data_IF_797658065196
#
_entry.id   IF_797658065196
#
_cell.length_a   1.000
_cell.length_b   1.000
_cell.length_c   1.000
_cell.angle_alpha   90.00
_cell.angle_beta   90.00
_cell.angle_gamma   90.00
#
_symmetry.space_group_name_H-M   'P 1'
#
loop_
_entity.id
_entity.type
_entity.pdbx_description
1 polymer ?
#
# COMPACT_ATOMS: atom_id res chain seq x y z
N UNK A 1 29.58 13.82 35.29
CA UNK A 1 30.30 12.18 35.45
C UNK A 1 30.21 11.45 34.47
N UNK A 2 31.51 11.45 33.42
CA UNK A 2 31.16 11.30 32.14
C UNK A 2 32.51 9.74 31.91
N UNK A 3 31.21 8.84 31.24
CA UNK A 3 31.62 7.75 31.07
C UNK A 3 31.85 7.15 29.74
N UNK A 4 32.87 7.23 29.26
CA UNK A 4 33.48 6.88 27.62
C UNK A 4 33.04 5.74 26.77
N UNK A 5 33.17 6.14 25.86
CA UNK A 5 33.06 5.46 24.34
C UNK A 5 34.04 4.13 24.54
N UNK A 6 33.89 2.77 24.36
CA UNK A 6 35.00 2.01 24.07
C UNK A 6 34.65 1.25 22.41
N UNK A 7 35.17 1.45 21.49
CA UNK A 7 35.82 0.65 20.71
C UNK A 7 37.30 -0.44 20.60
N UNK A 8 37.19 -1.82 20.10
CA UNK A 8 38.19 -2.80 20.11
C UNK A 8 39.02 -2.21 18.63
N UNK A 9 40.12 -2.45 18.93
CA UNK A 9 41.11 -2.80 17.55
C UNK A 9 41.38 -4.29 17.42
N UNK A 10 41.61 -4.65 16.10
CA UNK A 10 42.37 -4.15 14.75
C UNK A 10 43.12 -5.77 15.07
N UNK A 11 43.71 -6.50 14.06
CA UNK A 11 44.42 -6.76 13.22
C UNK A 11 44.99 -6.97 12.36
N UNK A 12 46.05 -6.51 12.06
CA UNK A 12 47.32 -6.55 10.94
C UNK A 12 47.83 -7.87 10.43
N UNK A 13 47.46 -8.42 9.21
CA UNK A 13 48.49 -9.74 9.06
C UNK A 13 48.95 -9.43 7.36
N UNK A 14 50.57 -8.99 7.42
CA UNK A 14 51.47 -8.88 6.29
C UNK A 14 51.46 -10.41 5.97
N UNK A 15 51.98 -10.38 4.26
CA UNK A 15 53.41 -10.96 3.67
C UNK A 15 52.29 -11.79 2.65
N UNK A 16 53.15 -12.13 1.56
CA UNK A 16 54.27 -11.55 0.90
C UNK A 16 54.77 -12.71 -0.33
N UNK A 17 55.06 -11.92 -1.36
CA UNK A 17 56.15 -11.90 -2.20
C UNK A 17 56.19 -13.50 -3.57
N UNK A 18 56.32 -13.10 -4.66
CA UNK A 18 56.96 -13.92 -5.51
C UNK A 18 56.64 -14.03 -7.00
N UNK A 19 58.08 -12.87 -7.54
CA UNK A 19 58.15 -12.86 -9.32
C UNK A 19 59.02 -13.91 -9.65
N UNK A 20 58.72 -14.47 -10.94
CA UNK A 20 59.55 -14.49 -11.71
C UNK A 20 58.99 -15.52 -12.91
N UNK A 21 59.36 -15.24 -14.45
CA UNK A 21 58.95 -15.11 -15.54
C UNK A 21 60.08 -16.83 -15.84
N UNK A 22 59.80 -17.40 -16.92
CA UNK A 22 60.23 -18.31 -17.87
C UNK A 22 59.49 -18.96 -18.87
N UNK A 23 59.14 -18.48 -19.89
CA UNK A 23 58.80 -19.22 -21.10
C UNK A 23 59.22 -20.69 -21.74
N UNK A 24 58.28 -21.43 -21.74
CA UNK A 24 58.89 -22.52 -22.97
C UNK A 24 57.07 -22.93 -23.48
N UNK A 25 57.10 -23.13 -24.90
CA UNK A 25 55.71 -23.65 -25.90
C UNK A 25 56.31 -24.70 -25.69
N UNK A 26 54.38 -25.48 -25.62
CA UNK A 26 54.46 -26.71 -26.12
C UNK A 26 52.91 -26.21 -26.37
N UNK A 27 53.09 -26.83 -27.71
CA UNK A 27 51.29 -26.87 -28.12
C UNK A 27 50.57 -28.50 -28.13
N UNK A 28 49.85 -28.00 -27.54
CA UNK A 28 48.67 -29.37 -27.02
C UNK A 28 47.13 -28.81 -27.55
N UNK A 29 46.71 -29.06 -28.90
CA UNK A 29 45.26 -28.73 -28.87
C UNK A 29 44.99 -29.85 -28.01
N UNK A 30 43.78 -29.14 -26.92
CA UNK A 30 42.26 -29.91 -26.16
C UNK A 30 41.82 -28.65 -26.42
N UNK A 31 40.56 -29.05 -26.26
CA UNK A 31 39.37 -28.68 -26.46
C UNK A 31 38.85 -27.80 -24.92
N UNK A 32 39.13 -26.85 -25.20
CA UNK A 32 39.20 -26.19 -23.90
C UNK A 32 37.77 -25.03 -24.33
N UNK A 33 36.90 -25.34 -23.31
CA UNK A 33 35.81 -24.47 -23.10
C UNK A 33 35.46 -23.30 -22.80
N UNK A 34 35.09 -22.61 -23.58
CA UNK A 34 34.89 -21.06 -24.13
C UNK A 34 34.25 -20.92 -22.55
N UNK A 35 35.17 -20.29 -21.88
CA UNK A 35 34.14 -19.00 -20.85
C UNK A 35 33.65 -17.86 -21.11
N UNK A 36 32.61 -18.16 -21.64
CA UNK A 36 32.13 -17.03 -21.81
C UNK A 36 31.54 -15.90 -20.64
N UNK A 37 32.42 -14.74 -19.92
CA UNK A 37 32.11 -14.08 -19.23
C UNK A 37 31.11 -13.33 -19.74
N UNK A 38 29.73 -13.97 -18.84
CA UNK A 38 28.66 -13.52 -18.08
C UNK A 38 28.95 -11.77 -18.22
N UNK A 39 28.72 -10.94 -18.45
CA UNK A 39 28.20 -9.64 -17.98
C UNK A 39 27.44 -9.83 -17.49
N UNK A 40 26.84 -10.12 -17.07
CA UNK A 40 25.41 -9.63 -15.86
C UNK A 40 25.38 -8.69 -15.86
N UNK A 41 24.64 -7.85 -16.98
CA UNK A 41 23.95 -6.60 -17.22
C UNK A 41 22.86 -6.38 -15.94
N UNK A 42 23.05 -6.31 -14.79
CA UNK A 42 21.82 -5.85 -13.78
C UNK A 42 21.32 -4.78 -14.41
N UNK A 43 20.44 -5.45 -15.61
CA UNK A 43 19.02 -4.90 -16.09
C UNK A 43 17.98 -4.86 -14.71
N UNK A 44 17.80 -3.06 -14.43
CA UNK A 44 17.49 -2.30 -13.51
C UNK A 44 15.51 -3.71 -13.77
N UNK A 45 15.35 -4.37 -12.99
CA UNK A 45 13.82 -5.00 -13.34
C UNK A 45 12.84 -3.33 -13.87
N UNK A 46 12.35 -3.99 -14.69
CA UNK A 46 11.21 -2.79 -15.03
C UNK A 46 10.43 -2.48 -14.05
N UNK A 47 10.69 -1.31 -13.32
CA UNK A 47 10.25 -0.88 -12.14
C UNK A 47 8.24 -1.52 -12.14
N UNK A 48 7.90 -2.16 -11.11
CA UNK A 48 6.57 -1.75 -11.51
C UNK A 48 5.98 -0.66 -11.54
N UNK A 49 4.75 -1.08 -12.12
CA UNK A 49 3.68 0.09 -12.30
C UNK A 49 3.46 0.86 -11.39
N UNK A 50 3.04 0.43 -10.15
CA UNK A 50 3.22 1.10 -8.79
C UNK A 50 4.36 1.76 -8.42
N UNK A 51 5.43 1.35 -8.67
CA UNK A 51 6.74 2.09 -8.89
C UNK A 51 6.97 3.00 -9.57
N UNK A 52 6.63 3.10 -10.80
CA UNK A 52 6.58 4.18 -11.63
C UNK A 52 5.85 5.19 -11.70
N UNK A 53 4.53 4.63 -11.32
CA UNK A 53 2.99 5.53 -10.84
C UNK A 53 3.53 6.26 -9.73
N UNK A 54 4.29 5.69 -8.49
CA UNK A 54 4.52 6.74 -7.33
C UNK A 54 6.17 7.73 -7.87
N UNK A 55 7.15 7.06 -8.42
CA UNK A 55 8.02 7.96 -9.04
C UNK A 55 7.59 9.45 -9.90
N UNK A 56 6.22 9.42 -10.41
CA UNK A 56 6.06 9.81 -11.10
C UNK A 56 5.03 10.96 -10.44
N UNK A 57 4.20 10.65 -9.38
CA UNK A 57 3.03 11.81 -8.88
C UNK A 57 3.65 12.15 -7.19
N UNK A 58 4.52 11.05 -6.72
CA UNK A 58 5.16 11.33 -5.70
C UNK A 58 6.02 12.60 -5.26
N UNK A 59 6.74 13.24 -6.13
CA UNK A 59 7.64 13.99 -6.08
C UNK A 59 6.83 15.55 -6.64
N UNK A 60 5.41 15.41 -7.16
CA UNK A 60 4.80 16.55 -7.53
C UNK A 60 3.49 17.04 -6.82
N UNK A 61 3.42 16.23 -5.68
CA UNK A 61 2.41 16.60 -4.48
C UNK A 61 3.17 17.87 -3.83
N UNK A 62 1.95 18.83 -3.82
CA UNK A 62 2.08 19.81 -3.76
C UNK A 62 2.26 20.22 -1.99
N UNK A 63 1.55 19.41 -1.05
CA UNK A 63 0.94 19.51 0.12
C UNK A 63 0.90 18.48 0.62
N UNK A 64 2.54 17.56 1.29
CA UNK A 64 2.33 16.51 2.28
C UNK A 64 2.28 16.29 3.67
N UNK A 65 1.53 16.27 4.57
CA UNK A 65 1.66 15.97 5.91
C UNK A 65 2.61 15.05 6.75
N UNK A 66 3.01 14.13 5.60
CA UNK A 66 4.13 12.77 5.80
C UNK A 66 5.10 12.78 4.86
N UNK A 67 6.29 12.22 5.07
CA UNK A 67 7.56 12.11 4.32
C UNK A 67 7.39 11.43 3.11
N UNK A 68 7.56 12.14 2.76
CA UNK A 68 7.45 11.72 0.63
C UNK A 68 8.12 10.28 0.29
N UNK A 69 9.09 10.00 1.14
CA UNK A 69 9.78 8.15 1.01
C UNK A 69 8.77 7.26 1.70
N UNK A 70 8.14 7.51 2.20
CA UNK A 70 7.01 6.43 2.84
C UNK A 70 5.39 6.50 1.90
N UNK A 71 5.52 7.62 1.15
CA UNK A 71 4.44 7.70 0.29
C UNK A 71 4.34 6.99 -1.01
N UNK A 72 3.59 5.57 -1.11
CA UNK A 72 3.50 5.17 -2.47
C UNK A 72 2.03 5.52 -3.01
N UNK A 73 2.10 5.16 -4.59
CA UNK A 73 1.29 5.46 -5.39
C UNK A 73 0.44 4.12 -6.26
N UNK A 74 -0.23 3.79 -5.88
CA UNK A 74 -0.96 2.80 -7.01
C UNK A 74 -2.86 2.95 -7.68
N UNK A 75 -2.39 2.23 -8.86
CA UNK A 75 -3.85 2.45 -9.65
C UNK A 75 -4.93 1.76 -8.83
N UNK A 76 -6.37 2.66 -8.76
CA UNK A 76 -7.53 2.52 -7.76
C UNK A 76 -9.00 2.67 -8.51
N UNK A 77 -9.85 2.23 -8.41
CA UNK A 77 -10.98 2.76 -8.66
C UNK A 77 -11.64 3.40 -8.15
N UNK A 78 -12.27 4.67 -9.14
CA UNK A 78 -12.81 5.72 -8.29
C UNK A 78 -14.38 5.87 -9.06
N UNK A 79 -15.40 6.14 -8.74
CA UNK A 79 -16.25 5.68 -9.19
C UNK A 79 -16.84 7.29 -9.79
N UNK A 80 -17.52 7.65 -10.76
CA UNK A 80 -17.52 8.66 -11.56
C UNK A 80 -16.86 9.49 -12.36
N UNK A 81 -15.60 8.94 -12.14
CA UNK A 81 -14.46 9.26 -13.21
C UNK A 81 -15.07 9.15 -14.36
N UNK A 82 -14.71 10.27 -15.32
CA UNK A 82 -14.95 10.51 -17.03
C UNK A 82 -14.31 9.29 -17.41
N UNK A 83 -14.64 8.68 -18.53
CA UNK A 83 -13.93 7.57 -19.70
C UNK A 83 -12.44 8.43 -19.89
N UNK A 84 -11.54 7.43 -19.79
CA UNK A 84 -9.87 7.70 -19.52
C UNK A 84 -9.19 8.38 -18.29
N UNK A 85 -10.00 8.46 -17.43
CA UNK A 85 -9.45 9.10 -16.17
C UNK A 85 -9.29 8.18 -15.54
N UNK A 86 -8.11 7.83 -14.71
CA UNK A 86 -8.04 6.69 -13.76
C UNK A 86 -7.69 7.39 -12.43
N UNK A 87 -8.06 6.33 -10.83
CA UNK A 87 -7.89 6.96 -9.92
C UNK A 87 -6.87 6.39 -9.52
N UNK A 88 -5.85 6.93 -8.71
CA UNK A 88 -4.69 6.53 -8.21
C UNK A 88 -4.92 6.94 -6.47
N UNK A 89 -4.51 5.61 -5.70
CA UNK A 89 -4.28 5.82 -4.52
C UNK A 89 -2.80 5.96 -3.82
N UNK A 90 -3.10 7.17 -2.99
CA UNK A 90 -1.74 7.50 -2.19
C UNK A 90 -2.48 7.03 -1.08
N UNK A 91 -1.09 6.15 -0.35
CA UNK A 91 -1.09 5.36 0.83
C UNK A 91 0.37 5.60 1.29
N UNK A 92 0.47 5.57 3.00
CA UNK A 92 1.66 4.99 3.49
C UNK A 92 2.01 3.39 3.94
N UNK A 93 3.06 2.48 4.33
CA UNK A 93 3.45 1.61 5.24
C UNK A 93 3.88 2.05 6.02
N UNK A 94 3.55 1.90 7.49
CA UNK A 94 3.78 2.08 8.01
C UNK A 94 5.42 0.80 8.83
N UNK A 95 5.87 1.59 9.01
CA UNK A 95 7.50 1.35 9.27
C UNK A 95 7.88 0.54 11.01
N UNK A 96 7.15 -0.59 11.11
CA UNK A 96 7.37 -1.50 12.55
C UNK A 96 7.16 -2.68 12.24
N UNK A 97 7.67 -3.44 12.34
CA UNK A 97 8.14 -4.80 12.37
C UNK A 97 6.75 -5.67 13.24
N UNK A 98 6.32 -6.59 13.23
CA UNK A 98 4.66 -7.12 13.99
C UNK A 98 3.95 -6.19 14.48
N UNK A 99 3.39 -4.61 14.12
CA UNK A 99 2.30 -3.94 13.84
C UNK A 99 1.64 -4.53 12.38
N UNK A 100 1.01 -4.97 11.57
CA UNK A 100 0.71 -5.47 10.47
C UNK A 100 -0.34 -4.12 10.59
N UNK A 101 0.07 -2.92 9.98
CA UNK A 101 -0.56 -2.07 9.20
C UNK A 101 -0.88 -1.79 8.16
N UNK A 102 -2.08 -2.15 7.85
CA UNK A 102 -2.30 -2.43 6.40
C UNK A 102 -1.93 -0.91 5.79
N UNK A 103 -1.52 -0.58 4.39
CA UNK A 103 -1.09 0.68 4.02
C UNK A 103 -2.53 1.60 3.96
N UNK A 104 -2.24 2.82 5.02
CA UNK A 104 -3.04 3.85 5.22
C UNK A 104 -3.64 4.87 4.29
N UNK A 105 -4.20 4.55 3.57
CA UNK A 105 -4.94 5.55 2.24
C UNK A 105 -4.82 7.18 2.90
N UNK A 106 -4.36 8.00 2.16
CA UNK A 106 -3.34 9.74 2.24
C UNK A 106 -4.00 10.45 1.65
N UNK A 107 -4.24 10.08 0.41
CA UNK A 107 -5.45 10.66 -0.49
C UNK A 107 -5.59 10.22 -1.61
N UNK A 108 -5.88 11.12 -2.62
CA UNK A 108 -6.19 10.27 -3.64
C UNK A 108 -6.03 11.33 -5.13
N UNK A 109 -5.37 11.16 -5.95
CA UNK A 109 -5.05 11.49 -7.10
C UNK A 109 -5.97 11.11 -8.55
N UNK A 110 -6.66 11.89 -9.83
CA UNK A 110 -6.86 11.56 -10.94
C UNK A 110 -5.93 11.62 -12.05
N UNK A 111 -5.89 10.72 -12.78
CA UNK A 111 -5.11 10.68 -14.09
C UNK A 111 -6.07 10.90 -15.12
N UNK A 112 -5.78 11.53 -15.72
CA UNK A 112 -6.34 11.93 -17.30
C UNK A 112 -5.09 11.04 -18.16
N UNK A 113 -5.47 9.95 -18.64
CA UNK A 113 -4.68 9.00 -19.81
C UNK A 113 -4.57 9.92 -21.27
N UNK A 114 -5.81 10.41 -21.45
CA UNK A 114 -5.92 11.42 -23.01
C UNK A 114 -4.98 12.92 -22.82
N UNK A 115 -5.86 13.88 -21.96
CA UNK A 115 -5.17 14.90 -21.36
C UNK A 115 -3.18 14.77 -21.31
N UNK A 116 -3.13 13.90 -20.66
CA UNK A 116 -1.88 13.59 -19.82
C UNK A 116 -1.73 14.56 -18.73
N UNK A 117 -2.31 14.29 -17.63
CA UNK A 117 -2.92 15.25 -16.53
C UNK A 117 -3.21 14.57 -15.01
N UNK A 118 -2.72 15.02 -14.05
CA UNK A 118 -2.69 14.25 -12.80
C UNK A 118 -3.36 15.84 -12.33
N UNK A 119 -4.25 15.44 -11.16
CA UNK A 119 -4.79 16.32 -10.43
C UNK A 119 -5.15 15.33 -8.78
N UNK A 120 -4.40 16.40 -7.99
CA UNK A 120 -4.89 15.86 -6.56
C UNK A 120 -5.97 16.12 -5.75
N UNK A 121 -6.67 15.62 -5.50
CA UNK A 121 -8.27 15.63 -5.28
C UNK A 121 -8.14 15.22 -3.70
N UNK A 122 -7.17 15.35 -3.11
CA UNK A 122 -6.91 14.35 -1.34
C UNK A 122 -7.75 16.16 -0.90
N UNK A 123 -7.66 16.80 -1.33
CA UNK A 123 -8.18 18.08 -0.20
C UNK A 123 -9.75 18.28 -0.47
N UNK A 124 -9.67 18.90 -1.70
CA UNK A 124 -10.94 19.53 -2.80
C UNK A 124 -11.07 18.48 -3.80
N UNK A 125 -12.00 17.76 -4.00
CA UNK A 125 -12.25 17.13 -5.14
C UNK A 125 -12.91 18.05 -6.02
N UNK A 126 -13.73 19.29 -5.67
CA UNK A 126 -14.43 19.90 -6.43
C UNK A 126 -13.07 21.19 -7.47
N UNK A 127 -12.48 21.13 -6.32
CA UNK A 127 -11.09 22.21 -6.87
C UNK A 127 -9.68 21.46 -6.84
N UNK A 128 -9.52 20.49 -7.47
CA UNK A 128 -8.40 19.72 -7.20
C UNK A 128 -7.05 20.50 -8.07
N UNK A 129 -6.11 20.13 -7.09
CA UNK A 129 -4.68 20.77 -7.36
C UNK A 129 -3.93 20.02 -8.46
N UNK A 130 -3.72 20.76 -9.75
CA UNK A 130 -2.86 20.63 -10.81
C UNK A 130 -1.36 20.16 -9.87
N UNK A 131 -1.30 18.83 -10.61
CA UNK A 131 0.17 18.11 -10.21
C UNK A 131 1.27 18.21 -11.59
N UNK A 132 2.11 19.01 -11.19
CA UNK A 132 3.25 19.33 -12.00
C UNK A 132 3.92 18.01 -12.43
N UNK A 133 3.88 16.97 -13.11
CA UNK A 133 4.48 16.08 -13.66
C UNK A 133 5.02 16.01 -15.32
N UNK A 134 6.19 15.41 -15.40
CA UNK A 134 6.50 14.98 -16.78
C UNK A 134 5.54 14.34 -17.37
N UNK A 135 5.06 14.97 -18.54
CA UNK A 135 4.21 14.78 -19.44
C UNK A 135 4.80 13.35 -20.24
N UNK A 136 6.18 13.13 -20.53
CA UNK A 136 6.69 12.24 -21.38
C UNK A 136 6.74 10.97 -20.42
N UNK A 137 7.29 10.78 -19.13
CA UNK A 137 6.92 10.00 -18.08
C UNK A 137 5.79 9.44 -17.95
N UNK A 138 4.42 10.53 -17.44
CA UNK A 138 3.67 9.69 -17.58
C UNK A 138 2.58 9.34 -19.39
N UNK A 139 3.19 9.60 -20.07
CA UNK A 139 2.66 9.25 -21.68
C UNK A 139 3.76 7.73 -21.74
N UNK A 140 4.50 7.44 -21.16
CA UNK A 140 5.15 5.96 -21.20
C UNK A 140 4.29 5.11 -20.14
N UNK A 141 4.03 5.55 -18.89
CA UNK A 141 3.14 4.78 -17.90
C UNK A 141 2.08 4.34 -18.20
N UNK A 142 1.23 5.15 -19.36
CA UNK A 142 0.04 5.07 -19.84
C UNK A 142 0.22 4.24 -20.64
N UNK A 143 1.29 4.28 -21.79
CA UNK A 143 1.62 3.08 -23.28
C UNK A 143 2.19 1.81 -22.70
N UNK A 144 2.78 2.00 -21.26
CA UNK A 144 3.42 0.92 -20.73
C UNK A 144 2.65 -0.53 -19.81
N UNK A 145 1.80 0.82 -19.21
CA UNK A 145 1.04 -0.20 -17.53
C UNK A 145 -0.63 0.19 -17.79
N UNK A 146 -1.27 0.65 -18.74
CA UNK A 146 -2.35 1.38 -18.57
C UNK A 146 -3.25 0.82 -20.17
N UNK A 147 -2.10 0.80 -21.48
CA UNK A 147 -2.67 0.96 -22.66
C UNK A 147 -2.08 -0.46 -23.48
N UNK A 148 -1.59 -1.56 -21.98
CA UNK A 148 -1.24 -2.72 -23.13
C UNK A 148 -1.91 -4.01 -22.87
N UNK A 149 -2.43 -4.05 -23.69
CA UNK A 149 -3.65 -5.62 -24.19
C UNK A 149 -3.47 -6.63 -23.15
N UNK A 150 -4.13 -6.27 -21.69
CA UNK A 150 -4.40 -7.76 -20.85
C UNK A 150 -3.39 -8.67 -20.52
N UNK A 151 -1.80 -8.11 -20.92
CA UNK A 151 -1.20 -9.27 -21.03
C UNK A 151 -0.20 -8.82 -19.26
N UNK A 152 -0.79 -7.96 -18.47
CA UNK A 152 -0.11 -7.37 -17.29
C UNK A 152 -1.05 -7.65 -16.45
N UNK A 153 -2.41 -7.94 -16.65
CA UNK A 153 -2.65 -8.60 -15.16
C UNK A 153 -1.47 -9.37 -14.64
N UNK A 154 -0.67 -9.12 -13.98
CA UNK A 154 -0.13 -10.09 -12.93
C UNK A 154 -1.53 -11.20 -12.55
N UNK A 155 -1.70 -12.33 -12.36
CA UNK A 155 -2.54 -13.39 -12.03
C UNK A 155 -2.01 -12.62 -10.81
N UNK A 156 -2.58 -12.13 -10.47
CA UNK A 156 -3.14 -12.43 -8.05
C UNK A 156 -3.28 -13.76 -8.26
N UNK A 157 -2.25 -14.41 -8.12
CA UNK A 157 -2.36 -15.87 -8.01
C UNK A 157 -3.60 -16.31 -7.81
N UNK A 158 -4.25 -16.93 -8.75
CA UNK A 158 -5.27 -17.28 -8.92
C UNK A 158 -5.70 -18.71 -8.59
N UNK A 159 -5.06 -18.89 -7.01
CA UNK A 159 -5.38 -20.06 -5.97
C UNK A 159 -6.98 -20.36 -6.03
N UNK A 160 -7.32 -21.23 -7.27
CA UNK A 160 -9.10 -22.12 -6.89
C UNK A 160 -9.35 -21.47 -5.20
N UNK A 161 -9.77 -21.25 -4.91
CA UNK A 161 -10.50 -20.66 -3.61
C UNK A 161 -10.23 -19.75 -3.00
N UNK A 162 -9.23 -18.82 -3.59
CA UNK A 162 -8.96 -17.22 -2.55
C UNK A 162 -10.30 -16.36 -2.88
N UNK A 163 -10.68 -16.01 -1.93
CA UNK A 163 -11.94 -14.50 -1.85
C UNK A 163 -11.21 -13.53 -2.16
N UNK A 164 -12.01 -12.99 -3.48
CA UNK A 164 -11.79 -11.76 -3.67
C UNK A 164 -12.57 -10.44 -2.68
N UNK A 165 -11.29 -10.10 -1.87
CA UNK A 165 -11.75 -9.50 -0.86
C UNK A 165 -12.04 -7.63 -1.03
N UNK A 166 -11.88 -7.33 -2.26
CA UNK A 166 -11.95 -6.35 -2.89
C UNK A 166 -13.44 -6.15 -3.74
N UNK A 167 -13.72 -7.27 -4.40
CA UNK A 167 -15.14 -7.28 -5.01
C UNK A 167 -15.89 -7.37 -3.71
N UNK A 168 -16.04 -8.82 -2.70
CA UNK A 168 -16.83 -8.72 -1.50
C UNK A 168 -16.79 -7.50 -0.93
N UNK A 169 -15.76 -6.74 -0.42
CA UNK A 169 -15.96 -5.31 0.36
C UNK A 169 -17.32 -4.14 -0.46
N UNK A 170 -16.79 -3.83 -2.01
CA UNK A 170 -17.92 -3.14 -2.63
C UNK A 170 -18.93 -3.68 -2.75
N UNK A 171 -19.60 -5.10 -3.32
CA UNK A 171 -20.63 -5.32 -2.97
C UNK A 171 -21.34 -5.55 -1.54
N UNK A 172 -20.34 -5.97 -0.53
CA UNK A 172 -21.06 -5.43 0.52
C UNK A 172 -21.62 -4.10 1.22
N UNK A 173 -20.85 -2.87 0.85
CA UNK A 173 -21.02 -1.99 0.72
C UNK A 173 -22.37 -1.22 0.05
N UNK A 174 -22.61 -1.80 -1.39
CA UNK A 174 -23.44 -1.27 -1.94
C UNK A 174 -24.67 -1.98 -1.63
N UNK A 175 -24.74 -3.14 -0.50
CA UNK A 175 -26.17 -4.04 -0.54
C UNK A 175 -26.64 -4.19 1.19
N UNK A 176 -25.34 -3.73 1.68
CA UNK A 176 -25.39 -4.00 3.43
C UNK A 176 -26.47 -2.92 3.68
N UNK A 177 -27.08 -2.66 5.21
CA UNK A 177 -27.71 -2.60 5.86
C UNK A 177 -27.07 -0.94 6.30
N UNK A 178 -27.72 0.30 5.72
CA UNK A 178 -26.62 1.53 6.06
C UNK A 178 -27.32 1.90 7.64
N UNK A 179 -25.83 2.01 8.42
CA UNK A 179 -26.36 2.64 9.99
C UNK A 179 -26.68 3.69 9.92
N UNK A 180 -27.58 4.80 10.32
CA UNK A 180 -28.09 6.07 10.57
C UNK A 180 -27.30 6.16 11.84
N UNK A 181 -26.30 7.77 11.30
CA UNK A 181 -25.45 8.34 12.10
C UNK A 181 -26.22 8.47 13.19
N UNK A 182 -27.54 8.76 13.90
CA UNK A 182 -27.63 9.16 14.79
C UNK A 182 -27.88 7.63 16.02
N UNK A 183 -27.75 7.18 15.31
CA UNK A 183 -27.68 5.27 15.46
C UNK A 183 -25.90 4.66 15.36
N UNK A 184 -25.00 5.38 14.73
CA UNK A 184 -23.87 4.98 14.39
C UNK A 184 -22.87 4.02 15.46
N UNK A 185 -23.12 4.94 17.09
CA UNK A 185 -22.35 4.64 18.04
C UNK A 185 -22.17 3.28 18.18
N UNK A 186 -20.74 2.35 18.68
CA UNK A 186 -20.51 0.86 18.89
C UNK A 186 -19.54 0.90 20.11
N UNK A 187 -19.94 -0.32 21.19
CA UNK A 187 -18.19 -0.05 22.14
C UNK A 187 -18.25 -1.50 21.29
N UNK A 188 -17.00 -1.59 21.89
CA UNK A 188 -16.24 -2.83 21.21
C UNK A 188 -16.78 -4.13 23.07
N UNK A 189 -17.05 -5.02 22.81
CA UNK A 189 -17.03 -6.03 24.13
C UNK A 189 -16.48 -7.00 23.61
N UNK A 190 -16.55 -7.80 24.50
CA UNK A 190 -15.67 -9.54 24.62
C UNK A 190 -14.33 -9.53 24.69
N UNK A 191 -13.92 -10.37 25.29
CA UNK A 191 -12.14 -10.04 25.84
C UNK A 191 -11.37 -10.34 24.64
N UNK A 192 -10.01 -9.59 24.97
CA UNK A 192 -8.92 -9.55 23.70
C UNK A 192 -9.26 -9.07 22.45
N UNK A 193 -8.50 -8.79 21.45
CA UNK A 193 -7.99 -7.74 20.40
C UNK A 193 -9.53 -8.29 19.41
N UNK A 194 -10.08 -7.36 18.71
CA UNK A 194 -10.73 -7.42 17.88
C UNK A 194 -10.09 -7.22 16.56
N UNK A 195 -9.83 -8.21 15.53
CA UNK A 195 -9.32 -7.94 14.22
C UNK A 195 -10.24 -7.63 13.88
N UNK A 196 -10.06 -6.88 12.48
CA UNK A 196 -10.51 -6.34 11.14
C UNK A 196 -10.08 -6.75 10.12
N UNK A 197 -11.14 -6.79 8.78
CA UNK A 197 -10.83 -7.65 8.04
C UNK A 197 -11.59 -6.44 6.86
N UNK A 198 -11.04 -6.51 5.22
CA UNK A 198 -10.75 -5.99 4.14
C UNK A 198 -12.35 -5.45 4.07
N UNK A 199 -12.93 -6.79 4.16
CA UNK A 199 -14.52 -7.48 3.66
C UNK A 199 -15.13 -8.54 4.51
N UNK A 200 -16.10 -8.33 4.66
CA UNK A 200 -16.92 -9.22 5.63
C UNK A 200 -16.77 -11.02 5.50
N UNK A 201 -15.55 -11.03 5.19
CA UNK A 201 -15.26 -12.59 5.14
C UNK A 201 -14.10 -12.72 6.08
N UNK A 202 -13.78 -13.80 6.43
CA UNK A 202 -12.64 -14.66 7.21
C UNK A 202 -11.18 -14.57 6.87
N UNK A 203 -11.30 -14.93 5.48
CA UNK A 203 -10.22 -15.16 4.56
C UNK A 203 -9.62 -13.45 4.08
N UNK A 204 -10.54 -12.58 4.22
CA UNK A 204 -10.11 -11.06 4.54
C UNK A 204 -9.59 -10.76 5.66
N UNK A 205 -9.22 -11.26 6.79
CA UNK A 205 -8.42 -10.68 7.59
C UNK A 205 -7.56 -9.71 7.64
N UNK A 206 -7.17 -8.35 8.31
CA UNK A 206 -6.09 -7.76 8.59
C UNK A 206 -5.20 -8.10 9.48
N UNK A 207 -4.40 -8.79 8.96
CA UNK A 207 -3.44 -9.33 9.99
C UNK A 207 -3.12 -7.87 11.10
N UNK A 208 -3.25 -8.25 12.34
CA UNK A 208 -2.82 -6.70 13.60
C UNK A 208 -3.06 -5.92 13.53
N UNK A 209 -4.19 -5.19 12.35
CA UNK A 209 -4.77 -4.31 12.45
C UNK A 209 -6.30 -5.01 13.69
N UNK A 210 -6.17 -4.23 14.80
CA UNK A 210 -7.23 -4.53 16.05
C UNK A 210 -7.39 -3.35 16.89
N UNK A 211 -8.75 -3.62 17.35
CA UNK A 211 -9.09 -2.75 18.48
C UNK A 211 -9.68 -3.60 19.60
N UNK A 212 -9.80 -3.38 20.83
CA UNK A 212 -9.87 -3.78 22.04
C UNK A 212 -10.96 -3.40 22.40
N UNK A 213 -10.95 -3.74 23.81
CA UNK A 213 -12.67 -3.97 24.34
C UNK A 213 -12.63 -2.52 24.77
N UNK A 214 -13.72 -2.25 25.24
CA UNK A 214 -14.03 -0.96 25.42
C UNK A 214 -13.34 0.19 24.74
N UNK A 215 -12.94 -0.03 23.20
CA UNK A 215 -13.00 1.15 22.20
C UNK A 215 -14.35 1.20 21.85
N UNK A 216 -14.60 2.68 21.68
CA UNK A 216 -15.51 3.35 20.68
C UNK A 216 -15.45 3.07 19.50
N UNK A 217 -16.19 3.04 18.44
CA UNK A 217 -16.36 2.75 17.00
C UNK A 217 -18.01 3.29 16.52
N UNK A 218 -17.91 4.16 15.11
CA UNK A 218 -18.80 4.41 14.54
C UNK A 218 -19.08 3.70 13.55
N UNK A 219 -20.13 2.92 13.50
CA UNK A 219 -20.90 1.80 12.72
C UNK A 219 -21.22 2.43 11.52
N UNK A 220 -20.99 2.05 9.91
CA UNK A 220 -21.68 2.77 8.75
C UNK A 220 -22.50 1.68 8.69
N UNK A 221 -22.17 0.33 7.93
CA UNK A 221 -22.96 -0.78 7.27
C UNK A 221 -22.88 -1.92 7.71
N UNK A 222 -23.74 -2.58 8.21
CA UNK A 222 -24.28 -4.11 8.61
C UNK A 222 -24.02 -4.80 7.40
N UNK A 223 -23.25 -5.94 7.42
CA UNK A 223 -23.42 -7.01 6.39
C UNK A 223 -23.52 -8.65 6.52
N UNK A 224 -24.06 -9.61 6.94
CA UNK A 224 -24.62 -10.93 7.69
C UNK A 224 -23.86 -10.57 8.94
N UNK A 225 -22.71 -11.12 9.40
CA UNK A 225 -22.25 -11.19 10.47
C UNK A 225 -20.91 -9.89 10.91
N UNK A 226 -20.72 -9.06 9.97
CA UNK A 226 -20.03 -8.11 9.69
C UNK A 226 -20.28 -6.55 10.35
N UNK A 227 -20.15 -6.14 10.56
CA UNK A 227 -20.15 -4.38 10.52
C UNK A 227 -19.19 -3.54 9.87
N UNK A 228 -19.06 -2.54 9.29
CA UNK A 228 -18.08 -2.23 8.89
C UNK A 228 -17.90 -0.63 9.82
N UNK A 229 -16.95 -0.21 10.43
CA UNK A 229 -16.89 0.76 11.33
C UNK A 229 -15.71 1.35 10.95
N UNK A 230 -15.70 2.47 10.97
CA UNK A 230 -14.70 3.35 11.53
C UNK A 230 -14.02 3.59 12.47
N UNK A 231 -13.04 3.25 13.26
CA UNK A 231 -12.25 4.04 14.64
C UNK A 231 -11.67 5.08 14.72
N UNK A 232 -11.70 5.91 15.60
CA UNK A 232 -10.91 6.73 15.98
C UNK A 232 -10.07 6.73 17.18
N UNK A 233 -8.61 6.50 17.17
CA UNK A 233 -8.19 6.38 18.25
C UNK A 233 -8.19 7.64 19.08
N UNK A 234 -8.39 8.17 20.34
CA UNK A 234 -8.42 9.22 21.19
C UNK A 234 -6.89 10.07 21.75
N UNK A 235 -6.37 8.52 21.53
CA UNK A 235 -5.04 9.32 22.02
C UNK A 235 -3.89 9.88 20.89
N UNK A 236 -4.00 9.23 19.45
CA UNK A 236 -3.25 9.48 18.69
C UNK A 236 -3.71 9.83 17.49
N UNK A 237 -5.00 10.49 17.72
CA UNK A 237 -6.13 10.89 16.37
C UNK A 237 -5.94 9.94 15.35
N UNK A 238 -5.47 8.86 15.52
CA UNK A 238 -5.38 7.96 14.00
C UNK A 238 -6.65 7.44 13.86
N UNK A 239 -7.17 7.21 12.23
CA UNK A 239 -8.27 6.58 12.10
C UNK A 239 -7.85 5.06 11.46
N UNK A 240 -8.83 4.30 11.51
CA UNK A 240 -8.85 3.02 10.76
C UNK A 240 -10.59 2.74 10.46
N UNK A 241 -10.49 2.34 9.46
CA UNK A 241 -11.34 2.01 9.04
C UNK A 241 -11.87 -0.04 8.38
N UNK A 242 -12.45 -0.82 8.59
CA UNK A 242 -12.62 -1.59 8.33
C UNK A 242 -13.77 -2.53 8.71
N UNK A 243 -13.80 -4.10 8.41
CA UNK A 243 -15.39 -4.79 9.28
C UNK A 243 -15.00 -5.41 10.20
N UNK A 244 -15.50 -5.88 11.13
CA UNK A 244 -15.52 -6.37 12.32
C UNK A 244 -16.62 -7.22 12.95
N UNK A 245 -16.52 -8.79 12.98
CA UNK A 245 -17.59 -9.21 13.91
C UNK A 245 -18.47 -8.57 14.75
N UNK A 246 -19.78 -8.53 14.02
CA UNK A 246 -21.04 -7.89 14.75
C UNK A 246 -21.10 -8.00 16.15
N UNK A 247 -21.40 -9.40 16.31
CA UNK A 247 -21.12 -10.28 17.56
C UNK A 247 -20.07 -9.90 18.59
N UNK A 248 -19.47 -8.72 18.19
CA UNK A 248 -18.02 -8.47 19.23
C UNK A 248 -18.43 -7.09 19.65
N UNK A 249 -19.93 -6.14 18.79
CA UNK A 249 -20.42 -4.23 19.08
C UNK A 249 -21.41 -4.30 20.35
N UNK A 250 -21.61 -3.34 20.45
CA UNK A 250 -22.41 -3.40 21.31
C UNK A 250 -23.31 -1.88 21.18
N UNK A 251 -24.43 -0.99 20.53
CA UNK A 251 -24.74 -0.13 20.78
C UNK A 251 -24.70 0.81 21.84
N UNK A 252 -24.19 1.47 21.63
CA UNK A 252 -23.84 2.74 23.26
C UNK A 252 -24.30 3.64 23.58
N UNK A 253 -25.54 3.47 23.12
CA UNK A 253 -26.75 4.74 22.85
C UNK A 253 -26.21 6.13 22.24
N UNK A 254 -25.21 6.02 21.71
CA UNK A 254 -24.42 7.23 21.04
C UNK A 254 -24.16 7.51 19.43
N UNK A 255 -24.07 8.39 18.73
CA UNK A 255 -24.08 8.75 17.20
C UNK A 255 -23.26 10.08 16.98
N UNK A 256 -22.79 9.60 15.39
CA UNK A 256 -22.16 10.73 14.92
C UNK A 256 -22.73 12.24 14.53
N UNK A 257 -24.54 11.92 14.42
CA UNK A 257 -25.33 12.63 14.24
C UNK A 257 -26.01 13.04 15.45
N UNK A 258 -26.75 14.14 15.83
CA UNK A 258 -28.22 14.15 16.52
C UNK A 258 -29.58 12.86 15.99
N UNK A 259 -29.84 12.82 16.96
CA UNK A 259 -31.32 11.75 16.82
C UNK A 259 -32.27 13.40 16.14
N UNK A 260 -32.85 12.45 14.89
CA UNK A 260 -33.90 13.55 14.39
C UNK A 260 -35.01 12.78 14.66
N UNK A 261 -35.91 13.94 15.50
CA UNK A 261 -37.23 13.95 16.26
C UNK A 261 -38.08 13.27 15.07
#
# INVERSE_FOLDING_TARGET
MKNEIVTPAGANGEAGRGRRLAALAVRVALAGVGVAAAHAAHAASPASCDARLTQLIVPALRHTALDRRAIHAEPAVLTGQPEGVQGVRLFVTPDHPGTPNRDATIGWVTLDTHALRALDITRDPDQPDVLKIDRHALARYVSTCVAAPAASAHPAAAMHGAVDCDALNRRAQARGDYVTGSDAGRVVTGKGRLPFFSAPDDACRIDGLFIVEHDHVDARTEYGRFTSITYLNPRTHGTADGWVPRARLQPDGTGIAPRQP
#
